data_IF_674805481586
#
_entry.id   IF_674805481586
#
_cell.length_a   1.000
_cell.length_b   1.000
_cell.length_c   1.000
_cell.angle_alpha   90.00
_cell.angle_beta   90.00
_cell.angle_gamma   90.00
#
_symmetry.space_group_name_H-M   'P 1'
#
loop_
_entity.id
_entity.type
_entity.pdbx_description
1 polymer ?
#
# COMPACT_ATOMS: atom_id res chain seq x y z
N UNK A 1 -11.17 4.28 -8.09
CA UNK A 1 -12.29 3.89 -6.23
C UNK A 1 -11.29 3.78 -5.81
N UNK A 2 -10.08 3.11 -5.62
CA UNK A 2 -9.53 2.83 -4.06
C UNK A 2 -9.71 4.58 -3.11
N UNK A 3 -9.04 5.63 -4.20
CA UNK A 3 -8.70 6.72 -4.00
C UNK A 3 -10.03 7.20 -3.23
N UNK A 4 -10.79 6.88 -3.70
CA UNK A 4 -12.21 7.26 -2.85
C UNK A 4 -13.03 6.46 -1.77
N UNK A 5 -12.89 5.69 -1.30
CA UNK A 5 -12.78 4.42 -0.22
C UNK A 5 -11.51 5.43 0.96
N UNK A 6 -10.25 5.76 0.25
CA UNK A 6 -10.10 6.11 1.28
C UNK A 6 -10.42 7.88 2.04
N UNK A 7 -11.51 8.31 0.95
CA UNK A 7 -11.93 9.49 1.55
C UNK A 7 -11.21 11.07 1.24
N UNK A 8 -9.96 10.82 0.01
CA UNK A 8 -9.37 11.53 -0.39
C UNK A 8 -10.32 12.68 -1.27
N UNK A 9 -10.21 13.73 -0.70
CA UNK A 9 -10.95 15.18 -1.28
C UNK A 9 -9.19 16.07 -1.50
N UNK A 10 -9.80 17.23 -2.16
CA UNK A 10 -8.79 18.71 -2.74
C UNK A 10 -7.46 18.10 -2.98
N UNK A 11 -6.62 18.30 -2.13
CA UNK A 11 -5.65 18.82 -2.60
C UNK A 11 -4.45 17.22 -2.07
N UNK A 12 -4.53 16.62 -0.74
CA UNK A 12 -4.27 15.20 -1.06
C UNK A 12 -4.83 14.33 -2.13
N UNK A 13 -5.75 14.64 -2.68
CA UNK A 13 -6.11 13.46 -3.79
C UNK A 13 -5.27 13.54 -5.09
N UNK A 14 -5.20 15.28 -5.22
CA UNK A 14 -4.46 15.47 -6.00
C UNK A 14 -2.74 15.01 -6.28
N UNK A 15 -2.51 14.78 -5.15
CA UNK A 15 -1.21 14.30 -4.44
C UNK A 15 -1.19 12.87 -5.40
N UNK A 16 -2.19 12.23 -4.70
CA UNK A 16 -2.41 10.75 -4.88
C UNK A 16 -2.37 10.58 -6.77
N UNK A 17 -3.77 11.42 -7.10
CA UNK A 17 -3.42 11.53 -8.85
C UNK A 17 -1.98 11.73 -9.10
N UNK A 18 -1.11 12.82 -9.13
CA UNK A 18 0.09 12.69 -9.70
C UNK A 18 1.02 11.67 -9.48
N UNK A 19 0.56 11.09 -8.18
CA UNK A 19 1.98 9.45 -7.85
C UNK A 19 1.49 8.88 -8.66
N UNK A 20 0.11 8.58 -8.97
CA UNK A 20 -0.43 7.16 -10.06
C UNK A 20 0.15 7.67 -11.21
N UNK A 21 -0.54 8.80 -11.85
CA UNK A 21 0.29 9.00 -13.29
C UNK A 21 1.48 9.57 -13.60
N UNK A 22 2.54 9.18 -12.30
CA UNK A 22 4.03 8.83 -12.30
C UNK A 22 4.48 10.63 -12.41
N UNK A 23 3.65 11.94 -12.28
CA UNK A 23 3.99 13.24 -12.52
C UNK A 23 5.63 13.36 -12.22
N UNK A 24 6.68 13.71 -12.99
CA UNK A 24 7.93 14.06 -12.53
C UNK A 24 8.10 15.33 -12.42
N UNK A 25 7.61 16.08 -12.84
CA UNK A 25 7.35 17.74 -12.33
C UNK A 25 6.41 18.22 -10.97
N UNK A 26 5.78 17.41 -10.29
CA UNK A 26 4.74 17.66 -9.53
C UNK A 26 5.54 17.71 -8.48
N UNK A 27 5.74 19.55 -7.42
CA UNK A 27 5.93 19.73 -6.04
C UNK A 27 4.91 19.63 -5.03
N UNK A 28 5.24 18.98 -4.16
CA UNK A 28 4.32 18.91 -3.20
C UNK A 28 4.41 20.42 -2.12
N UNK A 29 3.07 20.71 -1.85
CA UNK A 29 3.44 22.14 -1.02
C UNK A 29 3.23 22.09 0.76
N UNK A 30 4.49 22.49 0.86
CA UNK A 30 5.08 22.02 2.29
C UNK A 30 4.66 21.78 3.31
N UNK A 31 3.68 22.87 4.02
CA UNK A 31 3.38 23.34 5.20
C UNK A 31 2.90 22.83 6.15
N UNK A 32 1.88 21.66 5.71
CA UNK A 32 0.71 21.13 6.30
C UNK A 32 0.19 19.97 6.20
N UNK A 33 1.10 19.49 4.87
CA UNK A 33 1.12 18.16 4.53
C UNK A 33 1.17 16.45 5.48
N UNK A 34 1.95 16.72 6.02
CA UNK A 34 2.61 15.75 6.94
C UNK A 34 1.36 15.29 8.23
N UNK A 35 1.05 16.32 8.61
CA UNK A 35 -0.32 16.22 9.65
C UNK A 35 -1.34 15.96 8.94
N UNK A 36 -1.57 16.17 8.27
CA UNK A 36 -2.85 15.75 7.40
C UNK A 36 -2.94 14.52 6.99
N UNK A 37 -1.84 13.54 6.09
CA UNK A 37 -2.04 12.47 6.20
C UNK A 37 -1.80 11.45 7.02
N UNK A 38 -0.82 11.99 8.22
CA UNK A 38 -1.53 11.43 9.58
C UNK A 38 -2.02 11.42 10.10
N UNK A 39 -2.83 12.23 10.32
CA UNK A 39 -4.41 12.51 10.39
C UNK A 39 -5.18 11.44 9.78
N UNK A 40 -5.43 11.19 8.51
CA UNK A 40 -6.07 10.90 7.69
C UNK A 40 -5.64 9.03 8.43
N UNK A 41 -4.62 8.31 7.76
CA UNK A 41 -4.34 7.12 7.82
C UNK A 41 -4.51 6.84 9.18
N UNK A 42 -4.30 7.46 10.62
CA UNK A 42 -4.68 7.27 11.78
C UNK A 42 -5.82 6.70 11.83
N UNK A 43 -6.86 6.97 11.04
CA UNK A 43 -8.46 7.13 11.39
C UNK A 43 -8.08 5.49 10.12
N UNK A 44 -8.13 5.57 9.65
CA UNK A 44 -7.94 3.60 8.64
C UNK A 44 -7.31 2.87 9.12
N UNK A 45 -6.43 2.45 9.77
CA UNK A 45 -5.31 2.38 10.33
C UNK A 45 -5.27 2.23 11.86
N UNK A 46 -4.79 0.83 12.44
CA UNK A 46 -3.95 1.17 13.79
C UNK A 46 -2.56 1.02 13.30
N UNK A 47 -1.62 2.01 14.29
CA UNK A 47 -0.69 2.29 14.08
C UNK A 47 0.46 2.38 15.25
N UNK A 48 0.09 1.50 16.20
CA UNK A 48 1.27 1.44 17.58
C UNK A 48 2.10 0.31 16.86
N UNK A 49 3.35 1.28 17.61
CA UNK A 49 4.65 1.11 17.22
C UNK A 49 5.47 -0.27 17.17
N UNK A 50 4.41 -1.27 17.40
CA UNK A 50 4.48 -2.86 17.27
C UNK A 50 4.10 -3.46 16.54
N UNK A 51 4.80 -4.14 15.32
CA UNK A 51 4.65 -4.85 14.68
C UNK A 51 3.17 -5.52 13.92
N UNK A 52 3.27 -6.08 14.66
CA UNK A 52 1.58 -6.80 15.18
C UNK A 52 0.62 -6.20 15.52
N UNK A 53 0.39 -4.40 15.17
CA UNK A 53 -0.75 -3.66 15.83
C UNK A 53 -0.35 -2.81 14.21
N UNK A 54 0.07 -3.13 13.20
CA UNK A 54 -0.25 -2.23 12.07
C UNK A 54 -1.42 -2.97 10.88
N UNK A 55 -2.42 -2.68 11.58
CA UNK A 55 -4.05 -3.71 10.99
C UNK A 55 -4.69 -2.37 10.42
N UNK A 56 -5.83 -2.82 9.37
CA UNK A 56 -6.86 -2.23 8.94
C UNK A 56 -7.72 -2.20 10.09
N UNK A 57 -8.16 -0.82 10.39
CA UNK A 57 -9.69 -0.67 11.72
C UNK A 57 -10.42 -1.59 10.82
N UNK A 58 -11.71 -2.17 11.58
CA UNK A 58 -12.90 -2.94 10.85
C UNK A 58 -13.65 -1.99 10.10
N UNK A 59 -13.79 -0.44 10.61
CA UNK A 59 -14.87 0.46 10.34
C UNK A 59 -13.70 0.75 8.36
N UNK A 60 -12.78 0.47 8.87
CA UNK A 60 -12.37 1.05 6.84
C UNK A 60 -11.93 -0.26 6.14
N UNK A 61 -12.12 -1.18 6.57
CA UNK A 61 -12.33 -2.83 6.02
C UNK A 61 -13.58 -3.00 5.26
N UNK A 62 -14.72 -2.58 6.06
CA UNK A 62 -16.30 -2.81 5.61
C UNK A 62 -16.40 -1.62 4.91
N UNK A 63 -15.69 -0.11 4.94
CA UNK A 63 -15.49 0.86 3.71
C UNK A 63 -14.99 0.11 2.53
N UNK A 64 -14.14 -0.36 2.59
CA UNK A 64 -13.45 -0.77 1.59
C UNK A 64 -14.06 -2.32 0.99
N UNK A 65 -14.82 -2.48 1.33
CA UNK A 65 -15.41 -4.15 0.94
C UNK A 65 -16.55 -3.50 0.03
N UNK A 66 -17.14 -2.43 0.70
CA UNK A 66 -18.75 -1.23 0.25
C UNK A 66 -17.89 -1.02 -1.09
N UNK A 67 -17.12 0.02 -1.14
CA UNK A 67 -16.80 0.74 -1.89
C UNK A 67 -15.68 0.35 -3.63
N UNK A 68 -15.74 -1.11 -3.17
CA UNK A 68 -14.49 -1.98 -4.13
C UNK A 68 -15.69 -2.90 -4.54
N UNK A 69 -16.95 -3.08 -4.22
CA UNK A 69 -17.85 -4.28 -4.34
C UNK A 69 -17.37 -5.45 -4.27
N UNK A 70 -17.00 -5.64 -2.62
CA UNK A 70 -16.19 -7.04 -2.52
C UNK A 70 -17.14 -7.61 -1.48
N UNK A 71 -18.31 -7.55 -1.00
CA UNK A 71 -19.09 -7.90 0.43
C UNK A 71 -19.45 -9.48 -0.08
N UNK A 72 -19.73 -9.49 -1.50
CA UNK A 72 -19.90 -11.43 -1.32
C UNK A 72 -19.05 -12.01 -2.12
N UNK A 73 -17.81 -11.16 -2.50
CA UNK A 73 -16.35 -11.82 -3.02
C UNK A 73 -15.87 -12.99 -1.92
N UNK A 74 -15.34 -13.97 -2.55
CA UNK A 74 -14.79 -15.28 -1.94
C UNK A 74 -13.60 -14.63 -1.05
N UNK A 75 -13.59 -14.82 0.21
CA UNK A 75 -11.86 -14.06 0.80
C UNK A 75 -10.49 -14.72 0.28
N UNK A 76 -10.65 -15.59 -0.61
CA UNK A 76 -9.34 -16.27 -1.55
C UNK A 76 -9.22 -14.84 -2.67
N UNK A 77 -10.36 -14.39 -3.19
CA UNK A 77 -10.77 -12.84 -4.08
C UNK A 77 -10.12 -11.61 -3.49
N UNK A 78 -10.62 -11.67 -2.45
CA UNK A 78 -10.61 -10.42 -1.39
C UNK A 78 -8.79 -10.34 -0.80
N UNK A 79 -8.29 -11.51 -0.69
CA UNK A 79 -6.81 -11.84 -0.64
C UNK A 79 -5.98 -11.30 -1.27
N UNK A 80 -6.81 -11.83 -2.85
CA UNK A 80 -5.39 -11.43 -3.83
C UNK A 80 -5.84 -9.85 -4.16
N UNK A 81 -7.38 -9.75 -3.99
CA UNK A 81 -7.34 -8.02 -4.54
C UNK A 81 -6.56 -7.04 -3.46
N UNK A 82 -6.64 -7.43 -1.64
CA UNK A 82 -5.85 -6.30 -1.14
C UNK A 82 -4.00 -6.66 -1.28
N UNK A 83 -3.96 -7.70 -1.76
CA UNK A 83 -2.39 -8.24 -2.42
C UNK A 83 -2.31 -6.73 -3.50
N UNK A 84 -2.93 -7.36 -4.58
CA UNK A 84 -2.60 -5.64 -5.69
C UNK A 84 -2.83 -4.43 -4.78
N UNK A 85 -3.50 -3.78 -4.22
CA UNK A 85 -3.46 -2.55 -3.15
C UNK A 85 -2.47 -2.66 -2.74
N UNK A 86 -2.02 -3.61 -1.52
CA UNK A 86 -0.56 -3.29 -0.93
C UNK A 86 0.47 -2.97 -1.88
N UNK A 87 0.32 -4.04 -2.90
CA UNK A 87 2.16 -3.69 -4.21
C UNK A 87 1.39 -1.82 -4.31
N UNK A 88 0.38 -1.43 -4.79
CA UNK A 88 0.25 -0.05 -5.45
C UNK A 88 0.72 0.94 -4.16
N UNK A 89 0.57 0.51 -3.13
CA UNK A 89 0.65 1.89 -2.41
C UNK A 89 2.15 1.85 -1.58
N UNK A 90 2.96 0.43 -1.79
CA UNK A 90 4.40 -0.14 -1.73
C UNK A 90 4.91 1.00 -2.96
N UNK A 91 4.14 1.15 -3.80
CA UNK A 91 5.04 1.35 -5.76
C UNK A 91 4.37 3.17 -5.16
N UNK A 92 3.27 4.05 -4.85
CA UNK A 92 3.33 5.00 -4.13
C UNK A 92 4.15 5.91 -3.39
N UNK A 93 4.22 5.11 -2.62
CA UNK A 93 4.98 5.51 -1.38
C UNK A 93 6.79 5.48 -1.60
N UNK A 94 6.98 4.76 -2.80
CA UNK A 94 8.32 5.31 -3.60
C UNK A 94 8.36 6.73 -4.55
N UNK A 95 7.11 7.40 -4.96
CA UNK A 95 7.24 7.95 -5.99
C UNK A 95 7.55 9.50 -5.56
N UNK A 96 8.21 9.70 -6.94
CA UNK A 96 9.35 11.36 -6.59
C UNK A 96 8.29 12.30 -5.91
N UNK A 97 6.91 12.32 -5.91
CA UNK A 97 6.16 13.29 -5.20
C UNK A 97 6.15 12.75 -3.80
N UNK A 98 6.13 11.09 -3.29
CA UNK A 98 6.58 11.32 -1.84
C UNK A 98 7.80 11.45 -1.70
N UNK A 99 8.68 10.99 -1.62
CA UNK A 99 10.41 11.68 -2.01
C UNK A 99 10.27 13.07 -1.48
N UNK A 100 9.66 13.78 -1.54
CA UNK A 100 9.63 15.21 -0.84
C UNK A 100 9.05 15.53 0.06
N UNK A 101 8.38 14.27 0.84
CA UNK A 101 7.48 14.26 2.08
C UNK A 101 7.38 13.11 2.74
N UNK A 102 8.56 13.11 3.73
CA UNK A 102 9.18 11.72 4.09
C UNK A 102 8.27 10.95 4.84
N UNK A 103 7.75 11.46 5.91
CA UNK A 103 6.36 11.02 6.83
C UNK A 103 5.70 10.50 5.93
N UNK A 104 5.08 10.99 5.02
CA UNK A 104 4.12 10.86 4.02
C UNK A 104 4.05 9.59 3.69
N UNK A 105 5.58 9.08 2.74
CA UNK A 105 6.24 7.64 2.41
C UNK A 105 6.06 6.78 3.10
N UNK A 106 6.85 7.27 4.93
CA UNK A 106 6.68 6.36 6.07
C UNK A 106 5.38 5.77 6.38
N UNK A 107 3.74 7.10 6.36
CA UNK A 107 2.56 6.06 6.81
C UNK A 107 2.15 5.30 5.58
N UNK A 108 2.63 5.77 4.20
CA UNK A 108 1.48 4.79 2.95
C UNK A 108 2.61 3.54 2.91
N UNK A 109 3.65 3.26 3.72
CA UNK A 109 4.62 1.79 3.83
C UNK A 109 4.05 1.12 4.33
N UNK A 110 3.53 1.36 5.94
CA UNK A 110 2.71 1.21 7.27
C UNK A 110 1.43 0.72 6.67
N UNK A 111 0.67 1.73 5.52
CA UNK A 111 -1.03 0.96 5.19
C UNK A 111 -0.47 0.17 4.01
N UNK A 112 0.32 -0.06 3.73
CA UNK A 112 0.75 -0.70 2.37
C UNK A 112 0.94 -2.32 2.93
N UNK A 113 1.66 -2.18 4.23
CA UNK A 113 1.60 -3.44 5.16
C UNK A 113 0.11 -3.58 5.51
N UNK A 114 -0.60 -2.99 6.32
CA UNK A 114 -1.57 -3.34 6.83
C UNK A 114 -3.05 -4.02 6.04
N UNK A 115 -2.56 -3.57 4.58
CA UNK A 115 -3.40 -4.18 3.62
C UNK A 115 -2.75 -5.49 3.27
N UNK A 116 -1.54 -6.01 2.96
CA UNK A 116 -1.15 -7.10 3.22
C UNK A 116 -0.97 -7.89 4.21
N UNK A 117 -1.13 -7.52 4.99
CA UNK A 117 -1.37 -8.48 6.58
C UNK A 117 -3.29 -8.87 6.47
N UNK A 118 -3.96 -7.59 6.16
CA UNK A 118 -5.25 -8.31 5.71
C UNK A 118 -5.65 -9.31 4.65
N UNK A 119 -4.84 -8.76 3.63
CA UNK A 119 -4.33 -10.10 2.54
C UNK A 119 -4.03 -11.63 3.10
N UNK A 120 -3.02 -11.69 3.61
CA UNK A 120 -3.06 -13.02 4.78
C UNK A 120 -3.77 -13.56 5.27
N UNK A 121 -4.16 -12.77 6.10
CA UNK A 121 -5.64 -13.16 7.04
C UNK A 121 -6.60 -13.83 6.82
N UNK A 122 -6.77 -13.18 5.35
CA UNK A 122 -7.91 -14.02 4.43
C UNK A 122 -7.80 -15.05 3.91
N UNK A 123 -6.34 -15.24 3.21
CA UNK A 123 -5.77 -16.47 2.99
C UNK A 123 -4.47 -16.95 3.00
N UNK A 124 -4.25 -17.82 3.87
CA UNK A 124 -2.70 -17.93 4.33
C UNK A 124 -1.91 -18.37 3.23
N UNK A 125 -2.46 -19.43 2.65
CA UNK A 125 -1.77 -19.64 1.40
C UNK A 125 -1.49 -19.31 0.47
N UNK A 126 -2.41 -17.64 0.32
CA UNK A 126 -1.67 -16.95 -0.94
C UNK A 126 -0.35 -16.91 -0.90
N UNK A 127 0.45 -16.44 -0.18
CA UNK A 127 1.80 -16.15 0.25
C UNK A 127 2.25 -17.86 0.95
N UNK A 128 3.68 -17.81 0.70
CA UNK A 128 4.47 -18.44 1.61
C UNK A 128 4.41 -17.54 3.35
N UNK A 129 4.75 -18.19 4.61
CA UNK A 129 5.11 -17.51 5.46
C UNK A 129 6.50 -16.16 5.52
N UNK A 130 7.31 -17.30 4.62
CA UNK A 130 8.78 -16.57 4.53
C UNK A 130 8.47 -15.25 3.32
N UNK A 131 7.83 -15.49 2.29
CA UNK A 131 7.97 -14.25 1.60
C UNK A 131 6.95 -13.37 2.33
N UNK A 132 5.37 -13.66 2.90
CA UNK A 132 5.31 -12.31 3.78
C UNK A 132 6.26 -11.87 4.62
N UNK A 133 6.82 -12.22 5.15
CA UNK A 133 8.38 -12.04 6.37
C UNK A 133 8.70 -10.91 5.81
N UNK A 134 9.27 -11.19 4.48
CA UNK A 134 9.93 -10.51 3.27
C UNK A 134 9.19 -9.26 3.27
N UNK A 135 8.15 -9.52 2.90
CA UNK A 135 7.08 -8.47 2.61
C UNK A 135 7.45 -7.08 3.52
N UNK A 136 6.99 -7.96 4.92
CA UNK A 136 6.83 -7.24 5.90
C UNK A 136 8.22 -6.20 6.63
N UNK A 137 9.14 -6.92 6.25
CA UNK A 137 10.45 -6.33 6.91
C UNK A 137 10.47 -5.03 5.78
N UNK A 138 10.40 -5.15 4.62
CA UNK A 138 10.93 -4.24 3.44
C UNK A 138 9.61 -3.06 3.24
N UNK A 139 8.38 -3.60 3.92
CA UNK A 139 7.64 -2.46 4.20
C UNK A 139 7.59 -1.40 5.03
N UNK A 140 7.83 -2.24 6.62
CA UNK A 140 8.14 -1.21 7.58
C UNK A 140 9.63 -1.53 8.56
N UNK A 141 10.10 -1.67 8.08
CA UNK A 141 11.59 -1.69 8.81
C UNK A 141 12.77 -0.75 7.44
N UNK A 142 12.10 -0.87 6.60
CA UNK A 142 13.06 -0.09 5.39
C UNK A 142 14.21 1.02 6.16
N UNK A 143 13.85 1.72 7.07
CA UNK A 143 14.11 3.13 6.95
C UNK A 143 15.52 2.36 8.43
N UNK A 144 15.53 1.44 9.36
CA UNK A 144 16.08 0.98 10.14
C UNK A 144 17.12 0.21 9.28
N UNK A 145 17.24 -0.52 8.54
CA UNK A 145 18.24 -1.31 7.70
C UNK A 145 19.16 -0.98 7.21
N UNK A 146 20.97 -1.21 7.34
CA UNK A 146 22.01 -0.77 6.92
C UNK A 146 21.61 -0.57 5.14
N UNK A 147 22.73 0.28 5.33
CA UNK A 147 22.43 0.95 3.41
C UNK A 147 22.83 -0.76 2.75
N UNK A 148 23.38 -1.94 3.14
CA UNK A 148 23.42 -2.85 2.78
C UNK A 148 22.13 -3.66 2.24
N UNK A 149 21.65 -3.68 3.22
CA UNK A 149 20.10 -4.55 3.35
C UNK A 149 18.86 -3.61 2.66
N UNK A 150 18.94 -2.30 2.26
CA UNK A 150 18.39 -1.40 1.99
C UNK A 150 18.79 -1.75 0.52
N UNK A 151 19.79 -1.93 0.47
CA UNK A 151 20.14 -1.93 -1.23
C UNK A 151 19.29 -2.89 -2.13
N UNK A 152 19.87 -4.25 -0.84
CA UNK A 152 19.23 -5.87 -1.68
C UNK A 152 17.72 -5.26 -1.64
N UNK A 153 17.06 -5.14 -0.13
CA UNK A 153 15.74 -4.60 -0.27
C UNK A 153 14.97 -3.88 -0.20
N UNK A 154 15.33 -2.74 -1.57
CA UNK A 154 14.56 -2.12 -2.24
C UNK A 154 12.90 -2.12 -2.53
N UNK A 155 12.06 -1.02 -1.71
CA UNK A 155 10.71 -1.56 -1.85
C UNK A 155 10.00 -1.41 -3.36
N UNK A 156 11.02 -0.47 -4.71
CA UNK A 156 11.05 -0.67 -6.20
C UNK A 156 10.97 -1.87 -6.54
N UNK A 157 12.10 -3.04 -6.11
CA UNK A 157 12.57 -4.45 -6.30
C UNK A 157 10.99 -4.74 -5.86
N UNK A 158 10.69 -5.19 -4.30
CA UNK A 158 9.51 -5.10 -3.79
C UNK A 158 8.05 -5.09 -4.53
N UNK A 159 8.17 -3.83 -5.05
CA UNK A 159 6.60 -3.71 -5.63
C UNK A 159 6.97 -4.79 -7.27
N UNK A 160 8.08 -4.68 -7.76
CA UNK A 160 8.06 -5.78 -9.08
C UNK A 160 8.38 -7.07 -8.64
N UNK A 161 8.26 -7.23 -7.48
CA UNK A 161 8.68 -8.96 -7.31
C UNK A 161 6.94 -8.86 -6.75
N UNK A 162 6.11 -8.21 -5.95
CA UNK A 162 4.86 -8.07 -5.58
C UNK A 162 4.21 -8.22 -6.96
N UNK A 163 4.18 -7.32 -8.30
CA UNK A 163 3.69 -7.64 -9.15
C UNK A 163 4.13 -9.13 -10.10
N UNK A 164 5.34 -9.26 -10.51
CA UNK A 164 5.57 -10.36 -10.88
C UNK A 164 5.04 -11.78 -9.95
N UNK A 165 4.43 -11.89 -8.55
CA UNK A 165 4.40 -12.68 -8.22
C UNK A 165 2.32 -13.07 -8.52
N UNK A 166 1.87 -11.51 -8.12
CA UNK A 166 0.37 -12.01 -8.67
C UNK A 166 0.03 -11.44 -10.42
N UNK A 167 1.22 -11.78 -11.50
CA UNK A 167 1.22 -11.98 -12.65
C UNK A 167 1.26 -13.69 -12.47
N UNK A 168 1.80 -14.40 -11.75
CA UNK A 168 2.24 -16.00 -12.28
C UNK A 168 1.27 -16.62 -11.28
N UNK A 169 0.32 -15.97 -10.73
CA UNK A 169 -0.60 -16.67 -9.64
C UNK A 169 -1.97 -16.34 -9.54
N UNK A 170 -2.39 -14.81 -10.32
CA UNK A 170 -3.85 -14.49 -10.30
C UNK A 170 -3.33 -13.28 -11.30
N UNK A 171 -2.96 -13.31 -12.43
CA UNK A 171 -2.84 -12.32 -13.36
C UNK A 171 -3.95 -11.51 -13.88
N UNK A 172 -5.38 -12.33 -13.74
CA UNK A 172 -6.33 -11.24 -14.12
C UNK A 172 -6.79 -10.27 -12.92
N UNK A 173 -6.93 -10.66 -11.88
CA UNK A 173 -6.85 -9.41 -11.02
C UNK A 173 -6.06 -8.64 -11.00
N UNK A 174 -4.68 -9.10 -11.09
CA UNK A 174 -3.50 -7.79 -11.04
C UNK A 174 -3.93 -6.77 -12.40
N UNK A 175 -4.59 -7.41 -13.52
CA UNK A 175 -4.83 -6.22 -14.54
C UNK A 175 -6.30 -5.36 -14.12
N UNK A 176 -6.94 -5.76 -13.19
CA UNK A 176 -8.45 -5.34 -13.05
C UNK A 176 -8.04 -3.99 -12.08
N UNK A 177 -7.20 -4.37 -11.13
CA UNK A 177 -6.80 -3.51 -9.83
C UNK A 177 -5.42 -2.71 -10.12
N UNK A 178 -4.53 -2.74 -11.08
CA UNK A 178 -3.30 -2.31 -11.28
C UNK A 178 -3.37 -1.25 -12.45
N UNK A 179 -3.24 -0.23 -12.14
CA UNK A 179 -3.21 0.94 -13.55
C UNK A 179 -2.00 0.31 -14.38
N UNK A 180 -2.77 0.00 -16.01
CA UNK A 180 -1.90 -0.40 -16.71
C UNK A 180 -0.42 0.19 -17.07
N UNK A 181 -0.15 1.40 -16.97
CA UNK A 181 0.99 2.20 -16.78
C UNK A 181 2.19 1.72 -15.90
N UNK A 182 1.42 0.78 -14.95
CA UNK A 182 2.08 -0.17 -13.76
C UNK A 182 2.51 -1.44 -14.04
N UNK A 183 1.95 -2.08 -15.16
CA UNK A 183 2.34 -3.75 -15.49
C UNK A 183 3.32 -3.97 -16.45
#
# INVERSE_FOLDING_TARGET
>A
MILNALGLKGYIRDVFMSAIMRKTDFVPESDNQPTEFKSLFSSLMTDLGQWQQHTLKDKHYANLLTTLDLKEASESDKSRIFFCLSAIFANISHSNVFYGIPDASKILKRYAFALLAKAYSLDESMISRQTFNTYKTVLLDFNNLSNEEANQLRISSLYRDMVRYAQYRFSKVLSEWTPDAWL
#
